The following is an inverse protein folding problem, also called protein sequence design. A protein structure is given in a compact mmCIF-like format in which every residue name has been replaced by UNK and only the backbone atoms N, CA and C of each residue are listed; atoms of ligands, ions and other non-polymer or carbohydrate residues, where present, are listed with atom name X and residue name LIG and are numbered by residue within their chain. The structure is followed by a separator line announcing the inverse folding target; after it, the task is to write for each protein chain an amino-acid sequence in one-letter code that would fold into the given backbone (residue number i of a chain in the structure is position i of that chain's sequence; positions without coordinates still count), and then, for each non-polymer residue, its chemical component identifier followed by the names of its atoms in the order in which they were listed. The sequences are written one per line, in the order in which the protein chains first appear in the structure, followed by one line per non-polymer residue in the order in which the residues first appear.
data_IF_797078537797
#
_entry.id   IF_797078537797
#
_cell.length_a   1.000
_cell.length_b   1.000
_cell.length_c   1.000
_cell.angle_alpha   90.00
_cell.angle_beta   90.00
_cell.angle_gamma   90.00
#
_symmetry.space_group_name_H-M   'P 1'
#
loop_
_entity.id
_entity.type
_entity.pdbx_description
1 polymer ?
#
# COMPACT_ATOMS: atom_id res chain seq x y z
N UNK A 1 -9.81 -2.04 -3.24
CA UNK A 1 -9.07 -1.83 -2.37
C UNK A 1 -8.48 -3.04 -1.34
N UNK A 2 -7.61 -3.57 -1.08
CA UNK A 2 -7.03 -4.55 0.02
C UNK A 2 -5.99 -4.36 0.81
N UNK A 3 -6.29 -4.62 1.87
CA UNK A 3 -5.40 -4.26 3.67
C UNK A 3 -4.79 -5.59 3.66
N UNK A 4 -3.27 -5.81 4.20
CA UNK A 4 -2.68 -7.00 4.89
C UNK A 4 -2.05 -6.50 6.09
N UNK A 5 -1.65 -6.96 6.98
CA UNK A 5 -0.60 -7.05 7.74
C UNK A 5 0.91 -7.72 6.98
N UNK A 6 1.80 -7.67 8.53
CA UNK A 6 3.04 -8.14 7.79
C UNK A 6 3.49 -9.84 7.34
N UNK A 7 2.16 -10.28 8.28
CA UNK A 7 2.46 -11.55 8.33
C UNK A 7 1.29 -12.19 6.77
N UNK A 8 1.31 -11.60 6.05
CA UNK A 8 0.99 -11.77 4.81
C UNK A 8 -0.88 -11.89 4.78
N UNK A 9 -1.74 -11.64 6.20
CA UNK A 9 -2.51 -11.80 6.34
C UNK A 9 -3.82 -10.59 5.84
N UNK A 10 -4.71 -10.78 4.73
CA UNK A 10 -5.31 -10.10 4.17
C UNK A 10 -6.49 -9.37 5.83
N UNK A 11 -6.91 -8.12 5.83
CA UNK A 11 -7.40 -7.73 7.40
C UNK A 11 -8.63 -6.89 5.95
N UNK A 12 -8.42 -6.13 5.08
CA UNK A 12 -9.84 -5.45 5.09
C UNK A 12 -9.71 -6.08 3.07
N UNK A 13 -10.68 -6.19 2.48
CA UNK A 13 -11.19 -6.49 0.92
C UNK A 13 -12.36 -5.54 0.69
N UNK A 14 -11.69 -4.50 0.09
CA UNK A 14 -13.13 -3.49 -0.99
C UNK A 14 -13.07 -3.48 -2.22
N UNK A 15 -14.19 -4.40 -2.71
CA UNK A 15 -14.11 -4.58 -4.16
C UNK A 15 -15.14 -4.04 -5.14
N UNK A 16 -15.33 -4.20 -6.37
CA UNK A 16 -16.36 -3.28 -6.53
C UNK A 16 -16.64 -1.88 -7.35
N UNK A 17 -14.73 -1.54 -7.57
CA UNK A 17 -14.47 -0.09 -7.61
C UNK A 17 -14.31 -0.07 -9.35
N UNK A 18 -14.56 0.52 -10.19
CA UNK A 18 -14.18 0.85 -11.13
C UNK A 18 -12.59 1.45 -11.67
N UNK A 19 -11.63 1.25 -12.34
CA UNK A 19 -10.31 1.12 -12.71
C UNK A 19 -9.98 2.90 -12.63
N UNK A 20 -11.11 3.88 -12.46
CA UNK A 20 -10.70 5.14 -12.36
C UNK A 20 -11.05 5.71 -11.36
N UNK A 21 -11.73 5.02 -10.55
CA UNK A 21 -11.86 5.22 -8.92
C UNK A 21 -10.77 5.69 -8.46
N UNK A 22 -10.26 7.54 -7.59
CA UNK A 22 -9.29 7.41 -7.41
C UNK A 22 -9.42 6.74 -5.79
N UNK A 23 -7.94 6.61 -5.19
CA UNK A 23 -7.77 5.79 -4.01
C UNK A 23 -8.33 6.44 -2.90
N UNK A 24 -8.63 7.71 -2.79
CA UNK A 24 -9.11 9.01 -1.69
C UNK A 24 -10.51 8.71 -1.37
N UNK A 25 -10.92 8.32 -2.93
CA UNK A 25 -12.47 7.99 -3.09
C UNK A 25 -12.95 6.35 -2.10
N UNK A 26 -12.05 5.34 -2.58
CA UNK A 26 -12.06 3.82 -2.30
C UNK A 26 -11.90 4.03 -0.89
N UNK A 27 -10.70 4.50 -0.26
CA UNK A 27 -10.51 4.91 1.43
C UNK A 27 -11.99 5.54 2.14
N UNK A 28 -12.33 6.51 1.17
CA UNK A 28 -12.70 7.08 2.29
C UNK A 28 -14.41 6.48 2.24
N UNK A 29 -14.85 5.38 1.21
CA UNK A 29 -16.21 4.63 1.41
C UNK A 29 -15.86 3.57 2.15
N UNK A 30 -14.17 2.88 2.44
CA UNK A 30 -14.27 2.01 3.21
C UNK A 30 -14.32 2.58 4.61
N UNK A 31 -14.10 3.81 4.94
CA UNK A 31 -14.08 4.33 5.91
C UNK A 31 -15.34 4.66 6.46
N UNK A 32 -16.61 4.99 5.77
CA UNK A 32 -17.72 4.61 5.76
C UNK A 32 -18.56 3.86 6.08
N UNK A 33 -18.16 2.65 5.63
CA UNK A 33 -18.93 1.10 6.06
C UNK A 33 -18.01 0.84 7.52
N UNK A 34 -17.53 1.06 7.95
CA UNK A 34 -16.98 1.00 9.04
C UNK A 34 -15.50 0.34 9.06
N UNK A 35 -14.62 0.85 8.23
CA UNK A 35 -13.42 0.40 8.18
C UNK A 35 -12.78 1.67 8.97
N UNK A 36 -12.03 1.22 9.97
CA UNK A 36 -11.31 2.06 11.45
C UNK A 36 -9.81 1.84 11.60
N UNK A 37 -9.06 2.70 12.07
CA UNK A 37 -7.97 2.25 12.11
C UNK A 37 -7.43 2.36 13.49
N UNK A 38 -6.81 1.67 14.09
CA UNK A 38 -6.86 0.86 15.68
C UNK A 38 -6.25 2.60 16.27
N UNK A 39 -6.15 2.77 17.35
CA UNK A 39 -5.53 3.99 18.18
C UNK A 39 -4.37 3.23 18.25
N UNK A 40 -3.07 4.50 18.09
CA UNK A 40 -1.55 4.26 17.85
C UNK A 40 -1.45 2.85 16.74
N UNK A 41 -2.30 3.17 15.91
CA UNK A 41 -1.79 2.20 14.26
C UNK A 41 -1.59 2.84 13.59
N UNK A 42 -0.76 2.62 12.35
CA UNK A 42 -1.10 3.37 11.06
C UNK A 42 -0.68 2.50 9.64
N UNK A 43 -1.26 2.41 8.38
CA UNK A 43 -1.06 1.86 7.39
C UNK A 43 -0.51 2.58 6.62
N UNK A 44 0.54 1.86 5.88
CA UNK A 44 1.62 2.71 5.13
C UNK A 44 0.53 2.29 3.52
N UNK A 45 0.29 3.92 2.94
CA UNK A 45 0.08 3.60 1.80
C UNK A 45 0.65 4.29 0.43
N UNK A 46 0.14 4.17 -0.57
CA UNK A 46 0.93 4.76 -1.74
C UNK A 46 0.81 5.91 -1.80
N UNK A 47 1.65 6.90 -2.93
CA UNK A 47 1.75 8.30 -2.98
C UNK A 47 0.54 9.02 -3.54
N UNK A 48 -0.72 7.89 -3.93
CA UNK A 48 -1.93 8.81 -4.01
C UNK A 48 -2.62 8.83 -3.10
N UNK A 49 -2.56 8.59 -1.95
CA UNK A 49 -3.15 9.00 -0.57
C UNK A 49 -2.47 10.29 -0.03
N UNK A 50 -3.42 10.65 0.83
CA UNK A 50 -2.67 12.07 1.89
C UNK A 50 -2.33 11.22 2.55
N UNK A 51 -0.96 11.82 3.53
CA UNK A 51 -0.32 11.83 4.85
C UNK A 51 -1.05 12.40 5.78
N UNK A 52 -1.62 11.49 6.88
CA UNK A 52 -2.25 11.74 8.11
C UNK A 52 -1.91 10.58 9.73
N UNK A 53 -2.00 11.23 10.40
CA UNK A 53 -2.07 10.37 11.41
C UNK A 53 -2.28 8.76 11.33
N UNK A 54 -3.15 8.47 10.41
CA UNK A 54 -3.52 6.74 10.24
C UNK A 54 -3.19 6.46 9.16
N UNK A 55 -2.35 7.18 8.02
CA UNK A 55 -2.14 6.53 6.57
C UNK A 55 -0.67 7.36 6.35
N UNK A 56 0.43 6.28 6.25
CA UNK A 56 1.55 7.17 6.13
C UNK A 56 2.27 6.71 4.93
N UNK A 57 1.77 7.50 4.00
CA UNK A 57 2.28 8.28 2.97
C UNK A 57 3.88 8.40 2.42
N UNK A 58 4.42 8.04 1.11
CA UNK A 58 6.02 8.47 1.01
C UNK A 58 5.76 10.07 0.33
N UNK A 59 6.66 11.04 0.36
CA UNK A 59 6.92 11.69 0.28
C UNK A 59 6.94 12.14 -1.30
N UNK A 60 6.26 12.77 -1.64
CA UNK A 60 6.37 13.26 -3.57
C UNK A 60 7.43 13.87 -3.88
N UNK A 61 7.42 14.04 -5.25
CA UNK A 61 8.88 14.39 -5.52
C UNK A 61 10.28 14.20 -5.29
N UNK A 62 10.26 12.75 -4.54
CA UNK A 62 11.08 12.47 -3.90
C UNK A 62 11.54 10.40 -4.63
N UNK A 63 12.66 10.66 -4.97
CA UNK A 63 13.14 8.89 -4.97
C UNK A 63 12.36 7.87 -4.27
N UNK A 64 11.15 7.38 -4.75
CA UNK A 64 10.44 6.09 -4.15
C UNK A 64 10.70 4.45 -4.50
N UNK A 65 10.90 4.40 -5.83
CA UNK A 65 11.25 2.93 -6.31
C UNK A 65 12.31 2.11 -6.24
N UNK A 66 12.52 1.58 -5.40
CA UNK A 66 13.50 0.72 -4.96
C UNK A 66 14.08 0.22 -6.19
N UNK A 67 13.95 0.62 -7.37
CA UNK A 67 14.90 0.55 -8.49
C UNK A 67 15.69 1.72 -8.98
N UNK A 68 15.08 2.85 -8.10
CA UNK A 68 15.99 4.06 -7.94
C UNK A 68 17.19 4.14 -6.97
N UNK A 69 17.38 2.98 -6.28
CA UNK A 69 18.53 2.44 -4.91
C UNK A 69 18.92 1.39 -5.21
N UNK A 70 20.72 1.32 -5.40
CA UNK A 70 21.29 0.11 -5.47
C UNK A 70 22.65 0.53 -6.19
N UNK A 71 23.14 -0.72 -6.44
CA UNK A 71 24.76 -0.68 -7.00
C UNK A 71 25.02 0.35 -8.03
N UNK A 72 24.17 0.73 -9.46
CA UNK A 72 23.88 1.31 -10.27
C UNK A 72 23.36 3.17 -9.70
N UNK A 73 22.28 2.95 -8.86
CA UNK A 73 21.84 4.56 -8.39
C UNK A 73 22.01 4.89 -7.18
N UNK A 74 23.24 4.63 -6.45
CA UNK A 74 23.99 5.02 -5.07
C UNK A 74 22.71 4.53 -4.31
N UNK A 75 22.90 5.05 -2.52
CA UNK A 75 22.22 5.35 -1.47
C UNK A 75 21.52 6.41 -1.40
N UNK A 76 20.61 6.13 -0.57
CA UNK A 76 19.63 7.59 -0.19
C UNK A 76 20.61 8.73 -0.02
N UNK A 77 20.66 9.73 -0.15
CA UNK A 77 21.57 11.12 -0.07
C UNK A 77 20.63 11.87 1.27
N UNK A 78 19.48 11.69 1.59
CA UNK A 78 18.77 12.60 2.34
C UNK A 78 17.83 11.96 3.19
N UNK A 79 17.37 12.23 4.74
CA UNK A 79 16.31 11.79 4.96
C UNK A 79 14.87 11.52 4.92
N UNK A 80 14.38 12.14 3.66
CA UNK A 80 12.86 11.95 2.35
C UNK A 80 13.74 10.73 1.87
N UNK A 81 14.53 10.79 1.81
CA UNK A 81 15.00 9.44 0.77
C UNK A 81 15.26 8.49 1.28
N UNK A 82 15.49 8.17 2.62
CA UNK A 82 15.76 7.52 3.04
C UNK A 82 14.37 6.79 3.84
N UNK A 83 13.49 7.63 4.16
CA UNK A 83 12.17 7.38 4.05
C UNK A 83 11.60 6.81 3.46
N UNK A 84 11.81 7.06 2.01
CA UNK A 84 10.55 6.85 0.37
C UNK A 84 11.77 5.40 0.59
N UNK A 85 13.04 5.19 0.59
CA UNK A 85 13.44 3.58 0.51
C UNK A 85 12.83 2.59 1.40
N UNK A 86 12.85 3.17 2.86
CA UNK A 86 12.56 1.98 3.79
C UNK A 86 10.68 1.78 3.83
N UNK A 87 10.04 3.12 2.96
CA UNK A 87 8.66 2.88 3.15
C UNK A 87 8.39 1.62 2.25
N UNK A 88 9.16 1.48 0.50
CA UNK A 88 8.80 1.24 -0.08
C UNK A 88 9.66 -0.25 0.03
N UNK A 89 10.76 -0.79 0.83
CA UNK A 89 10.90 -1.85 1.35
C UNK A 89 9.97 -2.71 1.91
N UNK A 90 9.03 -1.89 3.02
CA UNK A 90 8.31 -2.68 3.80
C UNK A 90 6.82 -2.50 3.13
N UNK A 91 6.44 -1.65 2.08
CA UNK A 91 5.41 -2.01 1.04
C UNK A 91 5.19 -3.21 0.06
N UNK A 92 6.82 -3.79 0.03
CA UNK A 92 7.06 -4.97 -0.82
C UNK A 92 6.45 -6.37 -0.21
N UNK A 93 6.11 -6.13 1.32
CA UNK A 93 5.05 -7.07 1.85
C UNK A 93 3.51 -7.32 1.37
N UNK A 94 3.20 -5.64 0.46
CA UNK A 94 1.97 -6.19 0.16
C UNK A 94 1.77 -6.42 -1.69
N UNK A 95 2.78 -6.29 -2.34
CA UNK A 95 3.15 -6.49 -3.29
C UNK A 95 3.22 -8.31 -3.35
N UNK A 96 4.11 -9.03 -2.30
CA UNK A 96 4.34 -10.54 -1.80
C UNK A 96 3.06 -11.06 -1.70
N UNK A 97 1.82 -10.64 -0.91
CA UNK A 97 0.51 -10.65 -0.78
C UNK A 97 -0.09 -11.07 -1.77
N UNK A 98 -0.11 -9.74 -2.78
CA UNK A 98 -1.28 -9.93 -4.11
C UNK A 98 -0.59 -10.97 -4.89
N UNK A 99 0.55 -11.17 -4.81
CA UNK A 99 1.41 -12.06 -5.50
C UNK A 99 0.63 -13.90 -5.39
N UNK A 100 1.17 -13.76 -4.21
CA UNK A 100 0.33 -15.46 -3.50
C UNK A 100 -1.05 -15.35 -3.68
N UNK A 101 -1.83 -14.25 -3.29
CA UNK A 101 -3.32 -14.21 -3.68
C UNK A 101 -3.71 -14.76 -5.05
N UNK A 102 -2.91 -14.17 -6.09
CA UNK A 102 -2.88 -14.03 -7.27
C UNK A 102 -2.49 -15.62 -8.17
N UNK A 103 -1.68 -16.12 -7.54
CA UNK A 103 -1.09 -17.36 -7.59
C UNK A 103 -2.15 -18.58 -7.02
N UNK A 104 -3.22 -18.09 -6.27
CA UNK A 104 -3.86 -19.29 -5.37
C UNK A 104 -5.18 -19.31 -6.07
N UNK A 105 -5.06 -17.55 -6.43
CA UNK A 105 -6.91 -17.73 -7.34
C UNK A 105 -6.69 -17.37 -8.43
N UNK A 106 -6.26 -18.07 -9.44
CA UNK A 106 -6.03 -17.80 -11.10
C UNK A 106 -6.83 -17.17 -12.00
N UNK A 107 -8.11 -16.94 -11.58
CA UNK A 107 -9.52 -15.73 -11.83
C UNK A 107 -8.84 -14.31 -11.93
N UNK A 108 -8.27 -13.71 -10.87
CA UNK A 108 -7.26 -12.69 -10.36
C UNK A 108 -6.55 -12.24 -11.42
N UNK A 109 -6.13 -13.36 -12.15
CA UNK A 109 -4.57 -12.99 -13.34
C UNK A 109 -5.40 -12.68 -14.61
N UNK A 110 -6.76 -13.17 -14.83
CA UNK A 110 -7.64 -12.88 -16.16
C UNK A 110 -8.47 -11.43 -16.06
N UNK A 111 -8.29 -11.15 -15.05
CA UNK A 111 -9.22 -9.62 -14.63
C UNK A 111 -8.75 -8.58 -15.96
N UNK A 112 -9.92 -8.16 -16.48
CA UNK A 112 -9.55 -7.04 -17.24
C UNK A 112 -9.42 -6.19 -16.86
N UNK A 113 -8.91 -4.72 -17.36
CA UNK A 113 -8.03 -4.03 -17.01
C UNK A 113 -8.64 -2.67 -16.32
N UNK A 114 -9.94 -3.02 -16.43
CA UNK A 114 -11.69 -2.14 -15.66
C UNK A 114 -11.45 -2.60 -14.07
N UNK A 115 -10.87 -3.67 -13.98
CA UNK A 115 -10.93 -4.46 -12.39
C UNK A 115 -9.73 -4.18 -12.07
N UNK A 116 -9.09 -3.27 -11.52
CA UNK A 116 -7.37 -3.19 -10.65
C UNK A 116 -7.91 -3.31 -9.24
N UNK A 117 -7.70 -4.50 -8.62
CA UNK A 117 -6.85 -5.03 -7.51
C UNK A 117 -5.81 -4.15 -6.91
N UNK A 118 -5.96 -2.98 -6.94
CA UNK A 118 -4.51 -2.04 -7.29
C UNK A 118 -4.62 -0.91 -5.85
N UNK A 119 -5.08 -0.97 -4.68
CA UNK A 119 -4.63 -0.81 -3.54
C UNK A 119 -4.15 -1.25 -2.34
N UNK A 120 -3.42 -1.56 -1.50
CA UNK A 120 -2.56 -2.17 -0.95
C UNK A 120 -2.04 -1.56 0.14
N UNK A 121 -2.61 -1.59 1.39
CA UNK A 121 -1.70 -0.81 2.62
C UNK A 121 -1.38 -2.01 3.25
N UNK A 122 -0.32 -1.65 4.37
CA UNK A 122 -0.05 -2.67 5.47
C UNK A 122 0.23 -1.90 6.23
N UNK A 123 -0.19 -2.73 7.66
CA UNK A 123 -0.24 -2.43 9.21
C UNK A 123 0.47 -2.32 9.82
N UNK A 124 1.08 -1.09 10.32
CA UNK A 124 2.19 -1.25 11.67
C UNK A 124 1.76 -0.90 12.66
N UNK A 125 1.70 -1.98 13.68
CA UNK A 125 1.54 -1.82 15.28
C UNK A 125 2.85 -1.19 15.51
N UNK A 126 2.77 0.08 16.57
CA UNK A 126 3.68 0.61 17.36
C UNK A 126 3.41 -0.65 18.66
N UNK A 127 4.94 -1.20 18.62
CA UNK A 127 5.19 -2.08 20.15
C UNK A 127 5.77 -0.80 20.76
N UNK A 128 5.44 -1.17 21.98
CA UNK A 128 6.08 0.06 22.62
C UNK A 128 7.47 -0.47 23.44
#
# INVERSE_FOLDING_TARGET
MIACDFDLKITLVSSGWEGSATDSRVLRSAMSKGFEVPPGKFYLVDGGYANTSSFLAPYRGVGYHLKEFGPSHGRPQNSKELFNHRHALLRNHVERTLGVLKKRFLFLKSQPSTCKVTHCSCYISQSN
#
